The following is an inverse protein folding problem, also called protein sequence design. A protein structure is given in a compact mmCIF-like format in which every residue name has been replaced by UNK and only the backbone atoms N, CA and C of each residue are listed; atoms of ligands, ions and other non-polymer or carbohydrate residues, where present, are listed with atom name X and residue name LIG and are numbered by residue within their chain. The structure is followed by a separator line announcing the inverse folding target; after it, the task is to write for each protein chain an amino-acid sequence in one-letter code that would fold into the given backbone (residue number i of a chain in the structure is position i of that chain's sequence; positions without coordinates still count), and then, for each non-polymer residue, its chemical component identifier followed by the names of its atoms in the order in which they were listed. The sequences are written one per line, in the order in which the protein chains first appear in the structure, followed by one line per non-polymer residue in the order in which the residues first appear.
data_IF_802515275239
#
_entry.id   IF_802515275239
#
_cell.length_a   1.000
_cell.length_b   1.000
_cell.length_c   1.000
_cell.angle_alpha   90.00
_cell.angle_beta   90.00
_cell.angle_gamma   90.00
#
_symmetry.space_group_name_H-M   'P 1'
#
loop_
_entity.id
_entity.type
_entity.pdbx_description
1 polymer ?
#
# COMPACT_ATOMS: atom_id res chain seq x y z
N UNK A 1 -0.72 -1.44 -18.75
CA UNK A 1 -0.68 0.32 -18.40
C UNK A 1 1.00 0.79 -18.43
N UNK A 2 1.61 1.40 -18.47
CA UNK A 2 2.91 1.82 -17.80
C UNK A 2 3.61 2.71 -16.65
N UNK A 3 3.61 2.18 -15.88
CA UNK A 3 4.26 3.24 -14.66
C UNK A 3 5.79 3.92 -15.27
N UNK A 4 5.42 5.34 -15.22
CA UNK A 4 6.86 5.93 -15.21
C UNK A 4 7.45 5.16 -14.32
N UNK A 5 8.39 4.53 -14.07
CA UNK A 5 9.33 3.99 -13.16
C UNK A 5 10.60 4.92 -12.71
N UNK A 6 11.09 5.92 -14.13
CA UNK A 6 11.74 6.68 -13.62
C UNK A 6 11.93 7.94 -12.74
N UNK A 7 10.34 8.42 -13.06
CA UNK A 7 10.04 9.35 -12.13
C UNK A 7 8.95 8.74 -10.48
N UNK A 8 9.02 7.53 -10.76
CA UNK A 8 8.45 6.89 -9.55
C UNK A 8 9.69 6.66 -8.49
N UNK A 9 10.95 6.40 -9.48
CA UNK A 9 11.71 6.13 -8.67
C UNK A 9 12.74 7.24 -7.99
N UNK A 10 12.89 8.70 -8.20
CA UNK A 10 12.85 9.93 -7.86
C UNK A 10 11.92 10.44 -6.94
N UNK A 11 10.65 9.99 -6.87
CA UNK A 11 9.86 10.73 -6.25
C UNK A 11 9.66 9.83 -4.62
N UNK A 12 10.19 8.71 -4.64
CA UNK A 12 10.37 8.26 -4.05
C UNK A 12 11.34 8.50 -3.08
N UNK A 13 12.59 8.73 -3.41
CA UNK A 13 14.10 9.35 -2.84
C UNK A 13 13.52 10.83 -2.40
N UNK A 14 12.81 12.09 -3.68
CA UNK A 14 12.45 13.11 -2.57
C UNK A 14 11.34 13.07 -1.35
N UNK A 15 10.59 11.98 -1.61
CA UNK A 15 9.59 11.77 -0.19
C UNK A 15 10.72 10.88 0.87
N UNK A 16 11.27 10.35 0.96
CA UNK A 16 12.32 10.27 1.87
C UNK A 16 12.65 11.68 2.53
N UNK A 17 13.43 12.69 1.42
CA UNK A 17 14.55 13.84 2.06
C UNK A 17 13.41 14.51 2.28
N UNK A 18 12.27 15.06 2.47
CA UNK A 18 11.04 15.71 2.49
C UNK A 18 10.34 15.11 3.95
N UNK A 19 10.44 14.22 4.26
CA UNK A 19 10.04 13.45 5.63
C UNK A 19 11.36 13.74 6.41
N UNK A 20 13.28 13.53 6.25
CA UNK A 20 13.65 13.67 7.28
C UNK A 20 13.43 15.31 7.42
N UNK A 21 13.68 16.20 6.57
CA UNK A 21 13.86 17.64 6.52
C UNK A 21 12.72 17.92 7.26
N UNK A 22 11.61 17.50 6.55
CA UNK A 22 10.22 17.88 7.37
C UNK A 22 9.60 17.35 8.90
N UNK A 23 10.30 16.67 9.24
CA UNK A 23 10.31 16.02 10.85
C UNK A 23 11.85 16.97 11.51
N UNK A 24 12.43 17.25 11.03
CA UNK A 24 13.69 18.09 11.70
C UNK A 24 13.32 19.47 11.88
N UNK A 25 12.55 20.27 10.74
CA UNK A 25 12.21 21.78 10.85
C UNK A 25 11.13 21.62 12.03
N UNK A 26 10.13 20.35 12.07
CA UNK A 26 9.10 20.34 13.18
C UNK A 26 9.49 20.50 14.55
N UNK A 27 10.62 19.25 14.64
CA UNK A 27 11.30 19.28 15.84
C UNK A 27 11.82 20.96 16.44
N UNK A 28 13.04 21.11 15.75
CA UNK A 28 13.47 22.25 16.11
C UNK A 28 13.04 23.51 16.35
N UNK A 29 12.27 23.43 15.68
CA UNK A 29 10.71 24.86 15.81
C UNK A 29 9.93 24.85 16.74
N UNK A 30 9.32 23.65 17.45
CA UNK A 30 9.04 23.25 18.23
C UNK A 30 9.76 23.55 19.59
N UNK A 31 11.11 23.03 19.86
CA UNK A 31 11.67 23.49 20.80
C UNK A 31 12.44 24.52 20.82
N UNK A 32 12.37 25.95 19.98
CA UNK A 32 12.55 26.97 19.98
C UNK A 32 11.27 27.75 20.37
N UNK A 33 10.55 27.08 20.27
CA UNK A 33 9.21 28.08 20.49
C UNK A 33 8.90 27.52 22.33
N UNK A 34 9.42 26.48 22.43
CA UNK A 34 9.22 26.23 23.59
C UNK A 34 10.15 27.07 24.91
N UNK A 35 10.96 27.14 24.28
CA UNK A 35 11.93 27.67 25.14
C UNK A 35 11.71 29.09 25.18
N UNK A 36 11.17 29.89 23.79
CA UNK A 36 10.36 31.36 24.09
C UNK A 36 9.34 31.16 25.51
N UNK A 37 8.74 30.28 25.17
CA UNK A 37 7.27 30.29 26.19
C UNK A 37 7.88 30.44 27.77
N UNK A 38 8.71 29.67 28.02
CA UNK A 38 9.41 29.24 29.34
C UNK A 38 10.16 30.81 29.69
N UNK A 39 11.05 31.21 28.67
CA UNK A 39 11.47 32.03 29.18
C UNK A 39 11.30 33.36 29.47
N UNK A 40 10.10 33.84 29.19
CA UNK A 40 9.26 34.77 28.54
C UNK A 40 7.91 34.90 29.34
N UNK A 41 7.82 33.88 30.09
CA UNK A 41 6.54 33.44 30.95
C UNK A 41 6.00 34.41 31.72
N UNK A 42 5.09 34.29 31.60
CA UNK A 42 3.96 35.82 31.61
C UNK A 42 3.80 36.96 30.98
N UNK A 43 4.89 37.06 30.08
CA UNK A 43 4.48 38.23 29.50
C UNK A 43 4.55 37.38 27.76
N UNK A 44 3.59 37.44 27.41
CA UNK A 44 2.47 36.80 26.02
C UNK A 44 3.18 37.89 25.01
N UNK A 45 3.01 39.53 25.33
CA UNK A 45 3.37 40.47 24.17
C UNK A 45 4.42 40.44 23.25
N UNK A 46 5.69 40.35 24.25
CA UNK A 46 6.99 40.09 24.11
C UNK A 46 7.21 38.51 23.56
N UNK A 47 6.70 37.21 23.76
CA UNK A 47 6.85 36.35 22.99
C UNK A 47 6.18 36.51 21.36
N UNK A 48 5.12 36.86 21.77
CA UNK A 48 4.20 37.02 20.10
C UNK A 48 5.01 37.58 19.20
N UNK A 49 6.00 38.62 19.89
CA UNK A 49 6.28 39.66 18.73
C UNK A 49 7.72 39.50 18.89
N UNK A 50 8.38 38.27 19.34
CA UNK A 50 9.80 38.27 18.88
C UNK A 50 9.99 37.74 17.59
N UNK A 51 11.21 38.09 17.10
CA UNK A 51 11.20 37.60 15.71
C UNK A 51 11.48 36.37 14.87
N UNK A 52 11.88 35.55 16.47
CA UNK A 52 12.64 34.40 16.63
C UNK A 52 11.39 33.40 16.80
N UNK A 53 9.98 33.67 16.88
CA UNK A 53 8.49 32.84 17.41
C UNK A 53 8.34 33.36 15.97
N UNK A 54 8.29 34.37 15.21
CA UNK A 54 7.78 34.54 14.20
C UNK A 54 8.41 33.22 12.85
N UNK A 55 9.63 33.35 12.89
CA UNK A 55 10.51 32.67 12.26
C UNK A 55 10.68 30.65 12.26
N UNK A 56 10.29 30.35 14.01
CA UNK A 56 9.70 29.16 14.10
C UNK A 56 8.36 28.45 13.82
N UNK A 57 7.49 29.61 13.84
CA UNK A 57 5.73 29.41 13.92
C UNK A 57 5.90 28.75 11.87
N UNK A 58 6.92 29.40 11.13
CA UNK A 58 6.76 29.46 9.62
C UNK A 58 7.86 28.60 9.61
N UNK A 59 8.48 28.16 10.08
CA UNK A 59 9.59 26.74 9.86
C UNK A 59 8.61 25.65 10.64
N UNK A 60 8.09 25.49 11.58
CA UNK A 60 7.07 24.87 11.75
C UNK A 60 6.08 24.29 10.44
N UNK A 61 5.22 25.20 10.33
CA UNK A 61 4.47 25.20 9.41
C UNK A 61 4.64 24.44 8.01
N UNK A 62 6.39 24.99 7.16
CA UNK A 62 6.91 23.97 6.38
C UNK A 62 7.09 22.69 6.97
N UNK A 63 7.74 22.53 7.64
CA UNK A 63 7.57 21.18 8.14
C UNK A 63 6.73 20.01 8.14
N UNK A 64 5.71 21.00 8.78
CA UNK A 64 4.27 19.76 8.70
C UNK A 64 3.86 19.79 7.45
N UNK A 65 3.82 20.58 6.16
CA UNK A 65 3.50 20.56 4.72
C UNK A 65 4.29 19.40 4.28
N UNK A 66 6.08 19.12 4.41
CA UNK A 66 6.78 18.61 3.82
C UNK A 66 6.30 17.66 4.67
N UNK A 67 6.28 16.89 5.45
CA UNK A 67 5.56 15.62 5.67
C UNK A 67 4.26 15.24 5.28
N UNK A 68 3.04 16.48 5.05
CA UNK A 68 2.10 16.07 4.55
C UNK A 68 2.19 15.58 3.28
N UNK A 69 3.22 16.44 2.35
CA UNK A 69 3.35 15.95 1.07
C UNK A 69 4.25 14.64 0.52
N UNK A 70 5.17 14.34 1.45
CA UNK A 70 6.09 13.48 1.02
C UNK A 70 5.09 12.05 1.52
N UNK A 71 3.77 12.00 2.69
CA UNK A 71 2.83 10.90 3.16
C UNK A 71 1.55 10.67 1.52
N UNK A 72 1.13 12.12 1.32
CA UNK A 72 0.66 12.30 0.15
C UNK A 72 0.94 11.94 -1.09
N UNK A 73 1.98 12.06 -1.81
CA UNK A 73 2.91 11.63 -2.57
C UNK A 73 2.94 9.59 -2.20
N UNK A 74 3.61 8.98 -1.57
CA UNK A 74 3.48 7.67 -1.35
C UNK A 74 2.29 7.54 -1.62
N UNK A 75 0.90 7.37 -0.98
CA UNK A 75 -0.02 7.13 -1.27
C UNK A 75 -0.84 7.32 -2.69
N UNK A 76 -0.18 8.21 -3.46
CA UNK A 76 -0.63 8.20 -4.80
C UNK A 76 0.02 7.42 -5.57
N UNK A 77 1.50 7.28 -5.24
CA UNK A 77 2.35 5.86 -5.92
C UNK A 77 1.73 4.83 -5.41
N UNK A 78 1.82 4.13 -4.46
CA UNK A 78 1.06 2.95 -4.44
C UNK A 78 -0.78 2.96 -5.12
N UNK A 79 -1.40 4.20 -4.81
CA UNK A 79 -2.36 3.47 -5.84
C UNK A 79 -1.81 3.58 -7.29
N UNK A 80 -1.10 4.39 -7.74
CA UNK A 80 -0.40 3.92 -9.09
C UNK A 80 0.42 2.28 -9.44
N UNK A 81 0.58 1.93 -8.53
CA UNK A 81 1.36 0.62 -8.60
C UNK A 81 0.10 -0.67 -8.52
N UNK A 82 -1.23 -0.58 -7.92
CA UNK A 82 -2.75 -0.75 -7.18
C UNK A 82 -2.85 -1.09 -8.85
N UNK A 83 -3.38 0.14 -9.21
CA UNK A 83 -4.26 0.35 -10.49
C UNK A 83 -3.90 -0.09 -11.81
N UNK A 84 -2.29 -0.04 -11.78
CA UNK A 84 -0.79 -0.47 -12.86
C UNK A 84 -1.28 -1.82 -12.95
N UNK A 85 -1.06 -2.81 -12.07
CA UNK A 85 -1.22 -4.56 -11.59
C UNK A 85 -2.67 -4.88 -11.58
N UNK A 86 -3.75 -4.42 -11.57
CA UNK A 86 -5.38 -4.46 -11.47
C UNK A 86 -5.39 -4.78 -13.25
N UNK A 87 -4.88 -3.08 -14.05
CA UNK A 87 -5.09 -3.65 -15.16
C UNK A 87 -4.08 -4.29 -16.23
N UNK A 88 -3.09 -4.73 -15.40
CA UNK A 88 -2.73 -6.10 -15.85
C UNK A 88 -2.84 -7.07 -15.39
N UNK A 89 -3.66 -7.51 -14.65
CA UNK A 89 -4.63 -8.50 -14.32
C UNK A 89 -5.80 -8.78 -15.12
N UNK A 90 -6.44 -7.73 -16.09
CA UNK A 90 -7.39 -8.09 -16.51
C UNK A 90 -7.25 -8.52 -17.95
N UNK A 91 -8.44 -9.21 -18.41
CA UNK A 91 -8.38 -10.22 -19.24
C UNK A 91 -8.62 -9.71 -20.58
N UNK A 92 -9.63 -8.78 -20.60
CA UNK A 92 -10.84 -8.27 -21.68
C UNK A 92 -9.73 -6.87 -22.25
N UNK A 93 -9.30 -6.51 -21.31
CA UNK A 93 -8.44 -5.23 -21.15
C UNK A 93 -9.12 -3.71 -21.47
N UNK A 94 -10.03 -3.84 -20.78
CA UNK A 94 -11.33 -3.08 -20.72
C UNK A 94 -12.08 -3.08 -18.99
N UNK A 95 -11.43 -2.24 -18.27
CA UNK A 95 -12.26 -1.64 -16.97
C UNK A 95 -13.10 -0.69 -17.24
N UNK A 96 -14.30 -0.95 -16.41
CA UNK A 96 -15.22 -0.24 -16.15
C UNK A 96 -14.95 0.24 -14.40
N UNK A 97 -15.26 1.95 -14.50
CA UNK A 97 -15.32 3.09 -13.58
C UNK A 97 -15.93 1.98 -12.32
N UNK A 98 -17.37 1.71 -12.67
CA UNK A 98 -18.00 1.25 -11.58
C UNK A 98 -17.33 0.26 -10.70
N UNK A 99 -17.46 -0.94 -11.36
CA UNK A 99 -16.49 -1.90 -11.14
C UNK A 99 -15.62 -1.94 -10.46
N UNK A 100 -14.45 -0.59 -10.77
CA UNK A 100 -13.48 -0.24 -10.28
C UNK A 100 -13.60 0.43 -8.36
N UNK A 101 -14.95 0.90 -8.64
CA UNK A 101 -15.12 1.41 -7.06
C UNK A 101 -15.59 0.73 -6.18
N UNK A 102 -16.56 -0.40 -6.80
CA UNK A 102 -16.64 -1.42 -5.68
C UNK A 102 -15.58 -1.98 -5.11
N UNK A 103 -14.75 -2.43 -6.31
CA UNK A 103 -13.86 -2.81 -5.55
C UNK A 103 -12.83 -2.44 -4.85
N UNK A 104 -12.35 -1.37 -4.84
CA UNK A 104 -11.98 -0.49 -3.93
C UNK A 104 -12.53 0.14 -3.15
N UNK A 105 -13.78 0.30 -2.77
CA UNK A 105 -14.63 0.70 -1.94
C UNK A 105 -14.73 2.20 -1.91
N UNK A 106 -14.72 3.05 -2.97
CA UNK A 106 -15.15 4.46 -3.05
C UNK A 106 -15.63 4.43 -4.27
N UNK A 107 -15.70 5.57 -4.10
CA UNK A 107 -17.06 6.05 -5.05
C UNK A 107 -16.43 6.32 -6.75
N UNK A 108 -17.41 6.26 -7.19
CA UNK A 108 -16.78 6.54 -9.39
C UNK A 108 -15.82 7.28 -9.58
N UNK A 109 -17.01 8.86 -8.58
CA UNK A 109 -16.39 10.51 -8.91
C UNK A 109 -14.88 10.37 -8.17
N UNK A 110 -14.60 9.83 -7.28
CA UNK A 110 -13.16 9.46 -6.69
C UNK A 110 -12.06 8.52 -7.76
N UNK A 111 -12.23 7.64 -8.17
CA UNK A 111 -11.69 7.48 -9.06
C UNK A 111 -11.69 7.77 -10.55
N UNK A 112 -12.37 8.51 -10.76
CA UNK A 112 -12.34 9.70 -12.42
C UNK A 112 -11.22 10.42 -11.58
N UNK A 113 -11.47 11.10 -10.86
CA UNK A 113 -10.28 12.30 -10.38
C UNK A 113 -9.18 11.99 -10.20
N UNK A 114 -8.76 10.83 -9.13
CA UNK A 114 -7.54 9.58 -8.89
C UNK A 114 -7.20 9.38 -10.65
N UNK A 115 -7.91 8.58 -10.94
CA UNK A 115 -7.46 7.98 -12.45
C UNK A 115 -6.59 9.29 -13.17
N UNK A 116 -7.43 10.11 -13.47
CA UNK A 116 -6.73 11.64 -14.30
C UNK A 116 -5.83 11.82 -13.84
N UNK A 117 -5.67 12.17 -12.24
CA UNK A 117 -4.28 12.37 -11.83
C UNK A 117 -3.21 11.84 -11.86
N UNK A 118 -3.72 10.61 -11.81
CA UNK A 118 -2.42 9.41 -12.01
C UNK A 118 -2.13 9.49 -13.39
N UNK A 119 -3.17 9.46 -14.49
CA UNK A 119 -2.64 9.52 -15.66
C UNK A 119 -1.47 10.55 -16.12
N UNK A 120 -1.84 12.00 -15.63
CA UNK A 120 -1.06 13.19 -15.55
C UNK A 120 0.67 12.92 -15.10
N UNK A 121 0.69 12.38 -13.53
CA UNK A 121 1.56 12.00 -13.17
C UNK A 121 2.27 10.71 -13.15
N UNK A 122 1.90 9.73 -13.25
CA UNK A 122 2.35 8.57 -13.11
C UNK A 122 2.16 7.47 -14.15
N UNK A 123 0.79 7.15 -14.77
CA UNK A 123 1.03 6.70 -16.19
C UNK A 123 0.52 6.88 -17.03
N UNK A 124 1.05 5.93 -17.82
CA UNK A 124 1.10 6.51 -19.49
C UNK A 124 -0.04 5.38 -19.81
N UNK A 125 -0.08 5.50 -20.98
CA UNK A 125 -0.51 4.32 -22.29
C UNK A 125 -2.57 3.28 -21.91
N UNK A 126 -3.13 4.44 -21.39
CA UNK A 126 -4.67 4.36 -21.60
C UNK A 126 -5.17 5.17 -22.60
N UNK A 127 -6.25 4.84 -22.37
CA UNK A 127 -7.50 5.82 -23.19
C UNK A 127 -8.65 5.74 -22.63
N UNK A 128 -9.77 6.58 -21.87
CA UNK A 128 -10.80 7.13 -21.75
C UNK A 128 -11.58 6.79 -22.63
N UNK A 129 -12.84 5.91 -22.92
CA UNK A 129 -14.10 5.48 -24.12
C UNK A 129 -15.19 5.90 -23.31
N UNK A 130 -16.42 6.75 -23.88
CA UNK A 130 -17.81 6.98 -23.55
C UNK A 130 -18.08 5.89 -24.72
N UNK A 131 -19.27 4.95 -23.67
CA UNK A 131 -19.84 3.74 -24.74
C UNK A 131 -20.95 3.68 -24.86
N UNK A 132 -22.04 4.07 -25.43
CA UNK A 132 -23.46 4.09 -26.08
C UNK A 132 -23.75 3.31 -25.01
N UNK A 133 -23.78 2.02 -24.75
CA UNK A 133 -24.14 1.54 -23.35
C UNK A 133 -24.59 1.87 -21.97
N UNK A 134 -25.50 1.47 -22.05
CA UNK A 134 -26.46 2.41 -20.85
C UNK A 134 -25.77 1.87 -19.48
N UNK A 135 -25.71 0.79 -19.47
CA UNK A 135 -24.95 -0.11 -18.51
C UNK A 135 -23.72 0.28 -17.59
N UNK A 136 -22.78 0.69 -18.47
CA UNK A 136 -21.43 1.46 -17.95
C UNK A 136 -21.36 2.33 -19.48
N UNK A 137 -21.11 3.75 -19.04
CA UNK A 137 -21.29 4.59 -20.06
C UNK A 137 -19.68 5.43 -20.07
N UNK A 138 -18.57 5.07 -19.16
CA UNK A 138 -17.15 5.30 -19.30
C UNK A 138 -16.14 3.78 -19.53
N UNK A 139 -15.82 3.75 -19.91
CA UNK A 139 -14.45 2.62 -19.88
C UNK A 139 -13.38 2.79 -20.01
N UNK A 140 -12.35 2.40 -19.47
CA UNK A 140 -10.83 2.51 -19.31
C UNK A 140 -10.32 1.18 -20.37
N UNK A 141 -9.80 1.67 -21.55
CA UNK A 141 -9.14 0.75 -22.78
C UNK A 141 -7.20 1.04 -22.49
N UNK A 142 -6.84 0.14 -22.14
CA UNK A 142 -5.36 -0.39 -21.99
C UNK A 142 -4.38 -0.24 -23.49
N UNK A 143 -3.68 0.55 -23.53
CA UNK A 143 -2.83 0.48 -24.73
C UNK A 143 -1.66 -0.54 -24.25
N UNK A 144 -1.56 -1.84 -24.72
CA UNK A 144 -0.29 -2.75 -24.55
C UNK A 144 0.22 -2.67 -25.27
N UNK A 145 1.56 -2.93 -25.12
CA UNK A 145 2.76 -3.56 -26.17
C UNK A 145 2.27 -4.36 -27.45
N UNK A 146 2.38 -4.58 -28.66
CA UNK A 146 1.99 -5.37 -29.74
C UNK A 146 3.44 -6.54 -29.77
N UNK A 147 3.00 -7.94 -29.21
CA UNK A 147 3.98 -8.92 -29.64
C UNK A 147 3.24 -9.72 -30.80
N UNK A 148 4.36 -10.71 -31.61
CA UNK A 148 3.78 -11.29 -32.23
C UNK A 148 3.92 -12.59 -31.39
N UNK A 149 2.84 -13.40 -32.31
CA UNK A 149 2.72 -14.52 -31.40
C UNK A 149 1.68 -15.48 -32.20
N UNK A 150 2.39 -16.90 -32.18
CA UNK A 150 1.63 -17.92 -32.99
C UNK A 150 0.98 -18.69 -32.24
N UNK A 151 -0.37 -18.91 -33.03
CA UNK A 151 -1.47 -19.69 -32.36
C UNK A 151 -1.08 -21.57 -32.68
N UNK A 152 -1.36 -21.79 -31.43
CA UNK A 152 -0.59 -23.30 -31.60
C UNK A 152 -1.60 -24.18 -31.98
N UNK A 153 -2.71 -23.93 -32.38
CA UNK A 153 -4.10 -24.07 -32.64
C UNK A 153 -4.12 -24.70 -34.73
N UNK A 154 -3.75 -23.07 -34.59
CA UNK A 154 -3.10 -23.41 -36.71
C UNK A 154 -2.51 -22.73 -36.64
N UNK A 155 -1.40 -22.39 -36.01
CA UNK A 155 -0.14 -22.35 -36.74
C UNK A 155 -0.23 -20.59 -37.05
N UNK A 156 -1.15 -19.69 -37.25
CA UNK A 156 -1.07 -18.94 -37.44
C UNK A 156 -0.70 -17.71 -36.99
N UNK A 157 -0.09 -17.00 -37.42
CA UNK A 157 0.80 -15.61 -36.76
C UNK A 157 0.51 -14.66 -36.97
N UNK A 158 -0.15 -13.08 -35.80
CA UNK A 158 -0.63 -12.65 -35.35
C UNK A 158 0.29 -11.35 -34.27
N UNK A 159 0.02 -10.23 -34.68
CA UNK A 159 0.65 -9.17 -33.78
C UNK A 159 -0.76 -8.99 -32.48
N UNK A 160 -0.21 -9.63 -31.20
CA UNK A 160 -1.45 -9.55 -30.36
C UNK A 160 -0.81 -8.54 -29.76
N UNK A 161 -1.89 -7.74 -28.53
CA UNK A 161 -1.56 -7.12 -27.36
C UNK A 161 -0.96 -7.94 -25.98
N UNK A 162 0.25 -7.59 -25.34
CA UNK A 162 0.89 -8.60 -24.51
C UNK A 162 -0.32 -8.99 -22.91
N UNK A 163 -1.18 -8.45 -23.12
CA UNK A 163 -2.38 -8.12 -22.26
C UNK A 163 -3.98 -8.16 -22.33
N UNK A 164 -4.04 -8.21 -23.78
CA UNK A 164 -5.02 -8.48 -24.38
C UNK A 164 -5.31 -10.03 -24.82
N UNK A 165 -6.62 -11.03 -24.27
CA UNK A 165 -7.64 -11.69 -24.71
C UNK A 165 -6.88 -12.56 -25.85
N UNK A 166 -6.25 -13.31 -26.30
CA UNK A 166 -5.29 -13.99 -27.62
C UNK A 166 -6.66 -14.63 -28.71
N UNK A 167 -7.63 -14.40 -28.57
CA UNK A 167 -8.75 -15.19 -29.97
C UNK A 167 -7.69 -14.86 -30.88
N UNK A 168 -7.31 -15.86 -31.61
CA UNK A 168 -6.54 -16.48 -33.21
C UNK A 168 -7.83 -15.47 -34.17
N UNK A 169 -7.19 -14.76 -34.59
CA UNK A 169 -8.67 -14.19 -35.65
C UNK A 169 -8.94 -15.25 -36.82
N UNK A 170 -8.04 -16.36 -37.16
CA UNK A 170 -7.97 -17.48 -37.79
C UNK A 170 -9.17 -18.48 -37.33
N UNK A 171 -9.04 -18.81 -36.23
CA UNK A 171 -9.54 -20.27 -35.19
C UNK A 171 -10.16 -19.80 -34.41
N UNK A 172 -10.38 -18.67 -33.89
CA UNK A 172 -10.93 -18.51 -32.42
C UNK A 172 -10.18 -18.71 -31.13
N UNK A 173 -9.19 -19.57 -30.88
CA UNK A 173 -8.31 -20.02 -30.16
C UNK A 173 -7.37 -19.14 -29.19
N UNK A 174 -7.87 -19.04 -28.04
CA UNK A 174 -6.67 -18.78 -26.74
C UNK A 174 -5.38 -18.92 -26.85
N UNK A 175 -5.40 -20.85 -27.23
CA UNK A 175 -3.94 -21.07 -27.01
C UNK A 175 -2.34 -20.08 -28.19
N UNK A 176 -2.03 -19.07 -27.58
CA UNK A 176 -0.96 -18.43 -28.04
C UNK A 176 0.31 -18.79 -27.70
N UNK A 177 1.21 -19.14 -28.12
CA UNK A 177 2.16 -18.83 -27.37
C UNK A 177 3.08 -17.65 -28.12
N UNK A 178 3.54 -16.61 -27.11
CA UNK A 178 4.27 -15.29 -27.33
C UNK A 178 5.72 -15.75 -28.15
N UNK A 179 6.44 -15.22 -29.05
CA UNK A 179 7.73 -15.45 -29.92
C UNK A 179 8.30 -13.91 -29.86
N UNK A 180 9.49 -14.51 -29.55
CA UNK A 180 10.18 -13.17 -30.75
C UNK A 180 10.81 -13.85 -31.50
N UNK A 181 11.00 -12.96 -32.82
CA UNK A 181 11.46 -13.02 -33.63
C UNK A 181 12.55 -12.26 -34.15
N UNK A 182 13.95 -12.92 -34.23
CA UNK A 182 15.27 -12.13 -34.21
C UNK A 182 16.24 -13.11 -35.66
N UNK A 183 15.81 -12.48 -36.37
CA UNK A 183 16.94 -12.79 -37.73
C UNK A 183 16.10 -14.62 -38.22
N UNK A 184 16.66 -15.07 -38.46
CA UNK A 184 16.15 -16.90 -38.99
C UNK A 184 15.37 -17.44 -37.34
N UNK A 185 15.69 -16.93 -36.27
CA UNK A 185 15.76 -17.90 -34.78
C UNK A 185 14.43 -16.94 -34.22
N UNK A 186 13.12 -18.22 -33.74
CA UNK A 186 12.39 -17.55 -32.87
C UNK A 186 12.47 -18.21 -31.46
N UNK A 187 12.27 -17.32 -30.92
CA UNK A 187 12.56 -18.09 -28.95
C UNK A 187 11.47 -18.43 -28.75
N UNK A 188 11.13 -18.73 -27.99
CA UNK A 188 9.53 -18.79 -27.39
C UNK A 188 9.15 -18.37 -25.38
N UNK A 189 8.80 -17.51 -25.71
CA UNK A 189 8.68 -17.03 -23.74
C UNK A 189 8.00 -18.17 -23.06
N UNK A 190 8.88 -18.77 -22.51
CA UNK A 190 7.62 -20.05 -21.82
C UNK A 190 7.89 -19.01 -20.23
N UNK A 191 6.84 -18.92 -20.11
CA UNK A 191 6.61 -18.49 -18.30
C UNK A 191 6.55 -19.70 -17.33
N UNK A 192 7.09 -20.87 -18.03
CA UNK A 192 6.85 -21.90 -16.95
C UNK A 192 8.28 -21.76 -15.68
N UNK A 193 8.34 -20.25 -15.39
CA UNK A 193 9.35 -20.17 -13.97
C UNK A 193 8.62 -20.98 -12.88
N UNK A 194 9.23 -22.12 -12.19
CA UNK A 194 8.88 -22.60 -11.05
C UNK A 194 8.53 -22.22 -10.14
N UNK A 195 7.21 -21.28 -10.15
CA UNK A 195 7.13 -20.71 -9.05
C UNK A 195 6.00 -21.97 -8.01
N UNK A 196 5.97 -22.10 -6.82
CA UNK A 196 5.38 -23.05 -6.10
C UNK A 196 4.74 -21.86 -4.75
N UNK A 197 3.15 -22.07 -5.59
CA UNK A 197 1.52 -21.60 -5.38
C UNK A 197 1.85 -21.61 -3.27
N UNK A 198 1.68 -22.83 -3.57
CA UNK A 198 1.96 -23.34 -2.46
C UNK A 198 2.73 -23.00 -1.19
N UNK A 199 3.94 -22.20 -1.69
CA UNK A 199 4.70 -21.60 -0.63
C UNK A 199 4.47 -20.28 -0.34
N UNK A 200 4.04 -20.11 1.12
CA UNK A 200 3.61 -18.58 1.73
C UNK A 200 4.62 -17.04 0.84
N UNK A 201 5.89 -17.27 0.95
CA UNK A 201 6.80 -16.44 0.00
C UNK A 201 6.28 -16.07 -1.42
N UNK A 202 5.65 -17.08 -1.57
CA UNK A 202 4.84 -16.23 -3.70
C UNK A 202 4.45 -15.32 -3.16
N UNK A 203 3.40 -15.23 -2.18
CA UNK A 203 2.46 -14.09 -1.90
C UNK A 203 3.14 -13.35 -1.40
N UNK A 204 4.56 -13.39 -0.68
CA UNK A 204 5.14 -12.26 -0.22
C UNK A 204 5.72 -10.94 -0.97
N UNK A 205 5.41 -9.56 -0.78
CA UNK A 205 6.45 -8.93 -1.06
C UNK A 205 8.07 -9.50 -0.75
N UNK A 206 9.00 -8.82 -1.83
CA UNK A 206 10.06 -9.60 -1.74
C UNK A 206 10.93 -8.95 -0.20
N UNK A 207 10.25 -7.97 0.39
CA UNK A 207 11.24 -7.10 0.88
C UNK A 207 10.47 -7.14 2.11
N UNK A 208 9.81 -7.91 2.55
CA UNK A 208 8.58 -7.70 3.23
C UNK A 208 9.36 -8.37 4.61
N UNK A 209 9.98 -9.24 5.35
CA UNK A 209 10.73 -9.32 6.12
C UNK A 209 11.73 -8.33 6.69
N UNK A 210 12.66 -7.51 5.47
CA UNK A 210 13.69 -6.48 6.21
C UNK A 210 12.26 -4.99 6.88
N UNK A 211 11.63 -4.70 6.36
CA UNK A 211 10.30 -3.95 6.41
C UNK A 211 9.97 -4.59 7.47
N UNK A 212 9.91 -5.55 8.13
CA UNK A 212 9.17 -6.24 9.78
C UNK A 212 10.36 -5.62 10.29
N UNK A 213 11.59 -6.25 10.00
CA UNK A 213 12.85 -5.67 11.18
C UNK A 213 13.07 -4.61 11.04
N UNK A 214 13.03 -4.04 10.26
CA UNK A 214 13.25 -2.61 9.99
C UNK A 214 12.32 -1.80 11.45
N UNK A 215 11.09 -2.04 11.12
CA UNK A 215 9.69 -1.30 12.04
C UNK A 215 10.12 -2.14 13.04
N UNK A 216 10.54 -3.00 13.63
CA UNK A 216 10.81 -3.69 15.04
C UNK A 216 12.09 -3.21 15.36
N UNK A 217 13.11 -3.17 15.02
CA UNK A 217 13.83 -2.45 15.20
C UNK A 217 13.70 -0.62 15.95
N UNK A 218 12.90 0.06 15.15
CA UNK A 218 12.36 1.31 15.11
C UNK A 218 11.71 1.41 16.23
N UNK A 219 10.63 0.53 16.45
CA UNK A 219 9.26 0.57 17.61
C UNK A 219 10.35 0.42 18.73
N UNK A 220 11.75 -0.47 19.04
CA UNK A 220 12.36 -1.02 20.56
C UNK A 220 12.97 0.70 20.37
N UNK A 221 13.91 1.56 19.44
CA UNK A 221 14.37 2.73 19.75
C UNK A 221 13.20 3.54 19.98
N UNK A 222 11.90 3.81 19.49
CA UNK A 222 10.93 4.44 19.96
C UNK A 222 10.61 4.21 21.75
N UNK A 223 10.61 3.11 21.95
CA UNK A 223 10.35 2.62 22.95
C UNK A 223 11.66 2.96 24.49
N UNK A 224 12.44 3.11 23.84
CA UNK A 224 13.92 3.00 24.62
C UNK A 224 13.86 4.95 24.52
N UNK A 225 13.61 5.56 23.58
CA UNK A 225 13.75 7.25 24.19
C UNK A 225 12.17 7.71 24.87
N UNK A 226 10.97 7.01 24.62
CA UNK A 226 10.36 7.01 25.41
C UNK A 226 9.90 7.34 27.21
N UNK A 227 11.23 5.90 27.48
CA UNK A 227 11.24 5.40 28.85
C UNK A 227 12.42 6.76 29.33
N UNK A 228 13.35 7.22 28.33
CA UNK A 228 13.98 7.87 29.01
C UNK A 228 13.46 9.61 29.08
N UNK A 229 12.90 9.67 28.20
CA UNK A 229 11.81 11.05 28.60
C UNK A 229 11.02 10.91 29.20
N UNK A 230 10.63 9.47 29.74
CA UNK A 230 9.73 9.28 31.04
C UNK A 230 10.36 9.86 32.36
N UNK A 231 11.53 9.34 32.49
CA UNK A 231 12.11 8.95 33.57
C UNK A 231 12.76 10.89 33.79
N UNK A 232 13.24 11.32 33.07
CA UNK A 232 13.43 12.53 32.82
C UNK A 232 12.35 13.61 33.46
N UNK A 233 10.81 13.58 32.81
CA UNK A 233 10.08 14.39 33.12
C UNK A 233 9.53 13.63 34.38
N UNK A 234 9.71 12.90 35.13
CA UNK A 234 9.14 12.28 36.76
C UNK A 234 10.03 12.94 37.83
N UNK A 235 11.05 12.64 37.15
CA UNK A 235 12.80 13.29 38.09
C UNK A 235 12.48 14.98 38.27
N UNK A 236 12.12 15.80 37.23
CA UNK A 236 12.09 17.05 37.54
C UNK A 236 10.30 17.50 38.04
N UNK A 237 9.30 16.67 37.48
CA UNK A 237 8.43 17.14 37.94
C UNK A 237 8.45 16.78 39.96
N UNK A 238 9.22 15.91 40.11
CA UNK A 238 8.98 15.51 41.68
C UNK A 238 9.81 16.61 42.25
N UNK A 239 10.92 16.88 41.76
CA UNK A 239 12.32 18.09 42.13
C UNK A 239 11.84 18.98 42.09
N UNK A 240 10.50 19.63 41.01
CA UNK A 240 10.27 20.90 40.76
C UNK A 240 9.82 21.76 42.15
N UNK A 241 9.11 21.22 43.14
CA UNK A 241 8.89 21.86 44.28
C UNK A 241 9.46 21.30 45.92
N UNK A 242 10.44 20.50 45.55
CA UNK A 242 11.47 19.62 46.32
C UNK A 242 12.18 21.32 46.61
N UNK A 243 12.06 21.94 48.36
CA UNK A 243 12.75 23.10 48.22
C UNK A 243 14.36 22.94 48.69
N UNK A 244 14.76 21.34 49.20
CA UNK A 244 15.62 20.65 49.86
C UNK A 244 16.80 20.49 48.18
N UNK A 245 16.35 19.90 47.38
CA UNK A 245 16.85 19.68 46.03
C UNK A 245 17.00 21.07 45.35
N UNK A 246 16.21 22.26 45.81
CA UNK A 246 16.70 23.17 45.22
C UNK A 246 17.39 24.04 45.69
N UNK A 247 17.43 24.14 47.06
CA UNK A 247 19.05 24.69 47.99
C UNK A 247 20.24 23.72 47.56
N UNK A 248 20.27 22.52 47.40
CA UNK A 248 21.25 21.29 46.82
C UNK A 248 22.16 21.94 45.89
N UNK A 249 20.99 22.59 44.89
CA UNK A 249 21.61 22.72 43.13
C UNK A 249 22.33 24.17 43.28
N UNK A 250 21.96 24.82 43.89
CA UNK A 250 21.85 26.69 43.92
C UNK A 250 22.99 26.87 44.97
N UNK A 251 23.90 25.65 46.36
CA UNK A 251 24.67 25.62 46.53
C UNK A 251 25.88 24.82 45.60
N UNK A 252 25.43 23.92 45.09
CA UNK A 252 26.39 23.39 44.50
C UNK A 252 27.43 24.30 43.07
N UNK A 253 27.12 25.59 42.81
CA UNK A 253 27.56 26.49 42.13
C UNK A 253 27.73 25.70 40.36
N UNK A 254 26.63 25.27 40.05
CA UNK A 254 26.07 25.08 38.93
C UNK A 254 25.40 26.07 38.23
N UNK A 255 26.16 26.87 37.70
CA UNK A 255 25.82 28.23 36.88
C UNK A 255 24.37 29.12 37.04
N UNK A 256 23.60 28.75 38.18
CA UNK A 256 22.43 29.44 37.81
C UNK A 256 22.83 30.45 39.42
N UNK A 257 22.26 31.50 39.19
CA UNK A 257 22.17 32.58 40.11
C UNK A 257 21.11 32.71 41.21
N UNK A 258 19.90 32.13 40.70
CA UNK A 258 18.41 32.32 41.64
C UNK A 258 17.40 31.48 41.38
N UNK A 259 16.81 31.12 42.63
CA UNK A 259 15.88 29.78 42.62
C UNK A 259 14.59 30.08 41.06
N UNK A 260 14.43 31.45 40.65
CA UNK A 260 13.55 31.57 39.87
C UNK A 260 14.05 31.05 38.36
N UNK A 261 15.43 31.17 37.93
CA UNK A 261 16.22 31.01 36.96
C UNK A 261 16.31 28.98 37.14
N UNK A 262 16.40 28.70 38.07
CA UNK A 262 16.71 27.09 38.70
C UNK A 262 15.13 26.52 38.28
N UNK A 263 13.75 27.28 38.82
CA UNK A 263 12.48 26.91 38.08
C UNK A 263 11.74 27.03 36.94
N UNK A 264 12.46 27.78 36.50
CA UNK A 264 12.58 28.23 34.58
C UNK A 264 13.06 26.49 34.24
N UNK A 265 14.21 26.70 34.64
CA UNK A 265 15.20 25.83 33.36
C UNK A 265 14.02 24.24 33.67
N UNK A 266 13.96 24.11 35.14
CA UNK A 266 13.16 22.83 35.21
C UNK A 266 11.63 22.72 34.59
N UNK A 267 11.14 23.76 34.56
CA UNK A 267 9.72 23.95 33.66
C UNK A 267 9.85 23.50 32.05
N UNK A 268 11.21 24.33 31.42
CA UNK A 268 11.99 24.00 30.12
C UNK A 268 12.03 22.37 30.22
N UNK A 269 12.77 21.82 30.64
CA UNK A 269 12.66 20.02 30.76
C UNK A 269 11.69 19.45 30.92
N UNK A 270 10.52 20.10 31.99
CA UNK A 270 9.68 19.40 32.15
C UNK A 270 8.38 19.61 30.61
N UNK A 271 8.29 20.85 30.07
CA UNK A 271 7.74 20.31 29.10
C UNK A 271 8.31 19.84 27.80
N UNK A 272 9.33 20.43 27.38
CA UNK A 272 10.35 19.38 26.29
C UNK A 272 10.17 18.05 26.58
N UNK A 273 10.19 17.37 27.96
CA UNK A 273 10.05 16.00 28.03
C UNK A 273 8.63 15.88 27.71
N UNK A 274 7.53 16.45 27.96
CA UNK A 274 6.14 16.35 27.96
C UNK A 274 5.77 16.04 26.11
N UNK A 275 6.55 16.83 25.78
CA UNK A 275 6.40 17.31 24.20
C UNK A 275 7.29 15.92 23.68
N UNK A 276 8.11 15.83 24.11
CA UNK A 276 8.75 14.75 23.42
C UNK A 276 8.28 13.09 23.89
N UNK A 277 7.36 12.99 24.63
CA UNK A 277 6.45 11.99 24.96
C UNK A 277 5.23 11.90 24.34
N UNK A 278 4.97 13.02 23.90
CA UNK A 278 3.86 12.96 22.83
C UNK A 278 4.00 12.93 21.31
N UNK A 279 5.45 13.58 20.81
CA UNK A 279 5.72 13.47 19.53
C UNK A 279 6.34 11.46 19.48
N UNK A 280 6.85 10.86 20.16
CA UNK A 280 7.75 9.65 20.33
C UNK A 280 6.73 8.84 20.25
N UNK A 281 5.63 9.35 21.24
CA UNK A 281 4.75 8.07 21.80
C UNK A 281 3.85 8.26 20.20
N UNK A 282 3.15 8.89 19.72
CA UNK A 282 2.75 9.08 18.28
C UNK A 282 3.14 8.03 17.19
N UNK A 283 4.20 8.42 17.37
CA UNK A 283 5.56 7.27 16.03
C UNK A 283 5.58 5.85 16.63
N UNK A 284 5.24 5.46 17.94
CA UNK A 284 5.42 4.44 18.46
C UNK A 284 3.48 3.76 18.26
N UNK A 285 3.02 4.54 18.13
CA UNK A 285 1.71 3.49 17.46
C UNK A 285 1.29 3.92 16.13
N UNK A 286 2.03 4.77 15.47
CA UNK A 286 2.42 4.40 14.08
C UNK A 286 3.25 3.13 13.79
N UNK A 287 4.24 2.80 14.05
CA UNK A 287 4.73 1.82 14.06
C UNK A 287 4.24 0.63 14.03
N UNK A 288 3.22 0.76 15.13
CA UNK A 288 2.75 -0.32 16.05
C UNK A 288 1.57 -1.48 14.55
N UNK A 289 0.94 0.20 14.04
CA UNK A 289 0.13 0.28 13.19
C UNK A 289 0.38 -0.35 12.04
N UNK A 290 1.75 0.13 11.66
CA UNK A 290 2.56 -0.48 10.13
C UNK A 290 3.02 -2.01 10.45
N UNK A 291 3.30 -2.35 11.73
CA UNK A 291 3.96 -3.98 11.89
C UNK A 291 2.57 -4.65 12.10
N UNK A 292 1.20 -4.32 12.90
CA UNK A 292 -0.15 -5.30 12.89
C UNK A 292 0.27 -5.13 10.91
N UNK A 293 0.08 -4.39 10.50
CA UNK A 293 -0.44 -4.51 8.97
C UNK A 293 0.65 -5.42 7.64
N UNK A 294 1.90 -5.37 8.52
CA UNK A 294 2.70 -6.54 7.53
C UNK A 294 2.25 -7.65 8.34
N UNK A 295 2.22 -8.20 9.71
CA UNK A 295 1.37 -9.70 10.02
C UNK A 295 0.22 -9.98 9.85
N UNK A 296 -0.57 -9.19 9.59
CA UNK A 296 -1.72 -9.24 8.50
C UNK A 296 -1.24 -9.88 7.39
N UNK A 297 -0.87 -9.20 6.81
CA UNK A 297 -0.14 -9.44 5.18
C UNK A 297 0.07 -10.99 5.07
N UNK A 298 0.92 -11.16 6.11
CA UNK A 298 1.89 -12.60 6.52
C UNK A 298 0.98 -13.50 6.68
N UNK A 299 0.15 -13.10 8.02
CA UNK A 299 -1.33 -14.45 7.57
C UNK A 299 -1.94 -14.58 6.50
N UNK A 300 -2.31 -13.71 5.91
CA UNK A 300 -2.94 -13.83 4.97
C UNK A 300 -2.40 -14.69 3.07
N UNK A 301 -1.08 -14.51 3.52
CA UNK A 301 0.20 -15.28 2.50
C UNK A 301 -0.16 -16.59 2.79
N UNK A 302 -0.35 -16.70 3.95
CA UNK A 302 0.53 -18.15 5.01
C UNK A 302 -1.26 -18.85 4.45
N UNK A 303 -2.31 -18.28 4.30
CA UNK A 303 -3.78 -18.78 4.22
C UNK A 303 -4.24 -18.85 2.49
N UNK A 304 -3.37 -18.11 1.78
CA UNK A 304 -3.65 -18.16 0.34
C UNK A 304 -2.69 -19.18 -0.20
N UNK A 305 -1.59 -19.59 0.43
CA UNK A 305 -0.55 -20.80 -0.23
C UNK A 305 -1.39 -22.13 0.41
N UNK A 306 -2.33 -22.20 1.33
CA UNK A 306 -3.54 -23.06 1.52
C UNK A 306 -4.44 -23.81 0.91
N UNK A 307 -4.81 -22.43 0.12
CA UNK A 307 -6.12 -22.35 -0.08
C UNK A 307 -5.68 -22.98 -1.92
N UNK A 308 -6.76 -23.96 -1.54
CA UNK A 308 -6.47 -24.68 -3.61
C UNK A 308 -6.97 -24.49 -4.49
N UNK A 309 -8.03 -23.27 -4.37
CA UNK A 309 -8.76 -22.80 -5.76
C UNK A 309 -8.38 -21.28 -6.01
N UNK A 310 -8.26 -21.01 -7.12
CA UNK A 310 -7.60 -20.20 -7.70
C UNK A 310 -8.63 -18.75 -6.91
N UNK A 311 -9.68 -18.54 -6.98
CA UNK A 311 -10.82 -17.49 -6.38
C UNK A 311 -10.98 -17.82 -4.72
N UNK A 312 -11.11 -16.66 -4.20
CA UNK A 312 -11.57 -16.70 -2.77
C UNK A 312 -12.40 -15.85 -2.69
N UNK A 313 -14.05 -15.99 -2.23
CA UNK A 313 -15.13 -15.10 -1.80
C UNK A 313 -14.81 -14.99 -0.63
N UNK A 314 -15.63 -14.09 -0.37
CA UNK A 314 -15.91 -13.25 0.96
C UNK A 314 -16.17 -14.21 1.99
N UNK A 315 -17.09 -15.29 1.99
CA UNK A 315 -17.82 -15.85 2.99
C UNK A 315 -16.35 -17.07 3.45
N UNK A 316 -15.84 -17.56 2.39
CA UNK A 316 -15.34 -18.37 2.32
C UNK A 316 -14.36 -18.08 3.48
N UNK A 317 -13.28 -17.18 3.40
CA UNK A 317 -12.10 -16.68 3.99
C UNK A 317 -12.90 -16.49 5.67
N UNK A 318 -14.01 -15.99 5.54
CA UNK A 318 -14.51 -15.54 7.05
C UNK A 318 -14.71 -17.23 7.47
N UNK A 319 -15.41 -18.09 6.70
CA UNK A 319 -14.95 -19.38 7.60
C UNK A 319 -13.67 -20.05 7.90
N UNK A 320 -12.68 -19.93 6.64
CA UNK A 320 -11.22 -20.05 6.74
C UNK A 320 -10.69 -19.38 8.19
N UNK A 321 -11.45 -18.57 8.61
CA UNK A 321 -10.79 -17.19 9.66
C UNK A 321 -11.34 -17.80 10.74
N UNK A 322 -12.71 -18.40 10.74
CA UNK A 322 -13.37 -18.77 12.23
C UNK A 322 -12.66 -20.56 12.32
N UNK A 323 -12.14 -21.13 11.17
CA UNK A 323 -11.96 -22.40 11.71
C UNK A 323 -10.03 -22.63 12.23
N UNK A 324 -9.93 -21.73 12.04
CA UNK A 324 -8.00 -21.58 12.55
C UNK A 324 -7.57 -20.99 13.69
N UNK A 325 -8.74 -20.59 14.43
CA UNK A 325 -8.64 -19.99 15.96
C UNK A 325 -10.07 -19.54 16.66
N UNK A 326 -10.25 -21.08 17.56
CA UNK A 326 -11.40 -20.92 18.19
C UNK A 326 -10.83 -20.14 19.55
N UNK A 327 -9.92 -19.62 19.73
CA UNK A 327 -9.60 -19.03 20.87
C UNK A 327 -9.61 -17.21 20.97
N UNK A 328 -9.82 -16.98 19.19
CA UNK A 328 -10.12 -15.36 19.46
C UNK A 328 -11.60 -14.89 18.94
N UNK A 329 -12.68 -15.37 19.59
CA UNK A 329 -14.50 -15.46 18.72
C UNK A 329 -14.44 -13.81 19.31
N UNK A 330 -13.80 -12.96 19.79
CA UNK A 330 -13.86 -11.37 20.26
C UNK A 330 -14.24 -10.54 19.08
N UNK A 331 -13.44 -10.63 17.79
CA UNK A 331 -13.53 -9.53 16.64
C UNK A 331 -14.44 -10.20 15.81
N UNK A 332 -15.80 -9.43 15.66
CA UNK A 332 -16.53 -9.01 14.78
C UNK A 332 -16.02 -8.50 13.42
N UNK A 333 -15.17 -8.75 12.85
CA UNK A 333 -14.82 -8.53 11.79
C UNK A 333 -15.81 -8.84 10.70
N UNK A 334 -16.19 -7.88 9.93
CA UNK A 334 -17.30 -7.87 9.24
C UNK A 334 -16.43 -8.63 7.69
N UNK A 335 -17.36 -9.37 6.89
CA UNK A 335 -16.31 -9.68 5.74
C UNK A 335 -15.96 -8.41 4.82
N UNK A 336 -16.88 -6.97 4.97
CA UNK A 336 -16.04 -6.10 4.40
C UNK A 336 -15.15 -5.56 4.72
N UNK A 337 -14.93 -5.73 6.14
CA UNK A 337 -13.59 -4.88 6.81
C UNK A 337 -12.49 -5.83 6.36
N UNK A 338 -12.57 -7.18 6.47
CA UNK A 338 -11.41 -8.10 5.70
C UNK A 338 -11.19 -7.82 4.58
N UNK A 339 -11.77 -7.98 3.93
CA UNK A 339 -11.97 -7.36 2.29
C UNK A 339 -11.04 -6.12 2.29
N UNK A 340 -11.85 -5.10 3.15
CA UNK A 340 -10.64 -3.93 3.01
C UNK A 340 -9.46 -3.80 3.27
N UNK A 341 -8.98 -4.98 4.29
CA UNK A 341 -7.97 -4.86 4.82
C UNK A 341 -7.11 -5.61 3.56
N UNK A 342 -7.59 -6.56 3.33
CA UNK A 342 -6.59 -7.10 1.67
C UNK A 342 -5.98 -6.70 1.03
N UNK A 343 -7.67 -5.38 0.48
CA UNK A 343 -7.26 -4.56 -0.56
C UNK A 343 -6.22 -3.58 0.02
N UNK A 344 -6.19 -3.09 0.99
CA UNK A 344 -5.13 -2.42 1.38
C UNK A 344 -3.87 -3.21 1.31
N UNK A 345 -3.46 -3.74 2.19
CA UNK A 345 -2.32 -4.94 1.78
C UNK A 345 -1.75 -5.16 0.57
N UNK A 346 -2.77 -5.25 -0.64
CA UNK A 346 -2.59 -5.33 -1.91
C UNK A 346 -1.80 -4.09 -2.49
N UNK A 347 -2.52 -3.03 -2.09
CA UNK A 347 -2.01 -1.16 -2.19
C UNK A 347 -1.03 -0.95 -1.62
N UNK A 348 -0.55 -1.77 -0.07
CA UNK A 348 0.99 -1.27 0.31
C UNK A 348 1.69 -2.42 -0.77
N UNK A 349 1.44 -3.41 -1.26
CA UNK A 349 2.25 -3.91 -2.07
C UNK A 349 3.08 -4.63 -1.09
N UNK A 350 2.30 -5.31 -0.07
CA UNK A 350 2.86 -6.54 0.51
C UNK A 350 2.65 -7.10 0.30
N UNK A 351 1.23 -7.59 -0.43
CA UNK A 351 0.69 -9.14 -0.82
C UNK A 351 1.60 -9.30 -2.44
N UNK A 352 1.70 -9.81 -3.21
CA UNK A 352 1.53 -9.98 -4.70
C UNK A 352 1.12 -11.48 -5.17
N UNK A 353 1.00 -11.40 -6.25
CA UNK A 353 0.05 -12.63 -7.18
C UNK A 353 -1.33 -12.17 -6.94
N UNK A 354 -1.96 -11.19 -6.03
CA UNK A 354 -3.11 -11.53 -5.69
C UNK A 354 -3.95 -10.03 -6.30
N UNK A 355 -4.98 -10.15 -6.90
CA UNK A 355 -6.06 -9.15 -7.41
C UNK A 355 -7.45 -9.16 -6.90
N UNK A 356 -7.84 -7.98 -6.53
CA UNK A 356 -9.54 -8.25 -6.09
C UNK A 356 -10.11 -8.31 -7.52
N UNK A 357 -11.43 -8.47 -7.97
CA UNK A 357 -11.89 -9.15 -8.79
C UNK A 357 -13.57 -9.00 -8.16
N UNK A 358 -14.25 -8.41 -9.20
CA UNK A 358 -16.02 -9.12 -9.33
C UNK A 358 -16.50 -10.17 -10.24
N UNK A 359 -17.04 -11.14 -9.68
CA UNK A 359 -17.05 -12.20 -10.63
C UNK A 359 -18.66 -12.46 -10.43
N UNK A 360 -19.70 -12.27 -11.57
CA UNK A 360 -21.61 -12.53 -10.90
C UNK A 360 -21.91 -11.65 -9.95
N UNK A 361 -21.58 -10.41 -9.79
CA UNK A 361 -21.78 -9.64 -8.49
C UNK A 361 -20.77 -9.88 -7.52
N UNK A 362 -20.66 -10.63 -7.49
CA UNK A 362 -19.51 -11.12 -5.92
C UNK A 362 -18.11 -11.07 -5.75
N UNK A 363 -17.74 -10.17 -4.97
CA UNK A 363 -16.15 -9.70 -4.38
C UNK A 363 -15.60 -11.04 -4.37
N UNK A 364 -14.48 -11.71 -5.18
CA UNK A 364 -13.59 -12.76 -4.86
C UNK A 364 -12.05 -12.25 -4.95
N UNK A 365 -11.45 -12.98 -4.28
CA UNK A 365 -9.64 -12.52 -4.06
C UNK A 365 -9.42 -13.70 -5.55
N UNK A 366 -8.81 -12.95 -6.22
CA UNK A 366 -7.54 -14.14 -7.42
C UNK A 366 -6.48 -14.16 -7.04
N UNK A 367 -6.17 -15.92 -7.03
CA UNK A 367 -4.80 -15.93 -6.30
C UNK A 367 -4.25 -16.74 -7.76
N UNK A 368 -3.31 -16.32 -7.82
CA UNK A 368 -2.07 -17.05 -8.61
C UNK A 368 -3.09 -17.91 -9.82
N UNK A 369 -3.89 -17.13 -10.62
CA UNK A 369 -4.67 -17.39 -11.65
C UNK A 369 -3.32 -18.00 -12.98
N UNK A 370 -4.21 -19.03 -13.28
CA UNK A 370 -3.71 -19.23 -14.84
C UNK A 370 -4.83 -20.01 -15.43
N UNK A 371 -4.95 -19.91 -16.98
CA UNK A 371 -5.17 -20.60 -17.58
C UNK A 371 -4.87 -21.84 -18.06
N UNK A 372 -5.14 -23.43 -17.85
CA UNK A 372 -4.66 -24.27 -17.70
C UNK A 372 -5.27 -25.30 -19.09
N UNK A 373 -6.85 -24.33 -19.59
CA UNK A 373 -7.19 -25.26 -20.80
C UNK A 373 -7.76 -23.79 -21.80
N UNK A 374 -7.22 -24.47 -23.15
CA UNK A 374 -8.05 -23.58 -24.14
C UNK A 374 -8.57 -24.03 -25.25
N UNK A 375 -9.32 -25.38 -25.19
CA UNK A 375 -10.38 -26.11 -25.93
C UNK A 375 -11.20 -26.71 -24.97
N UNK A 376 -12.16 -26.79 -25.95
CA UNK A 376 -13.43 -27.64 -25.47
C UNK A 376 -13.37 -29.13 -25.28
N UNK A 377 -12.84 -29.92 -24.10
CA UNK A 377 -12.48 -31.44 -24.83
C UNK A 377 -13.68 -32.36 -25.52
N UNK A 378 -14.83 -31.38 -25.56
CA UNK A 378 -16.38 -32.32 -25.83
C UNK A 378 -16.41 -31.89 -27.83
N UNK A 379 -15.56 -30.35 -27.90
CA UNK A 379 -16.45 -30.18 -29.71
C UNK A 379 -14.91 -29.33 -30.13
N UNK A 380 -13.78 -29.88 -29.32
CA UNK A 380 -12.89 -28.71 -30.26
C UNK A 380 -12.84 -27.17 -30.10
N UNK A 381 -13.89 -26.56 -29.88
CA UNK A 381 -13.91 -25.28 -29.76
C UNK A 381 -13.05 -24.70 -28.91
N UNK A 382 -12.58 -23.08 -28.96
CA UNK A 382 -11.84 -22.86 -28.23
C UNK A 382 -12.45 -21.94 -27.30
N UNK A 383 -11.71 -22.64 -26.23
CA UNK A 383 -12.08 -21.47 -25.11
C UNK A 383 -12.05 -20.16 -24.57
N UNK A 384 -13.40 -19.05 -24.81
CA UNK A 384 -12.91 -17.83 -24.47
C UNK A 384 -13.66 -17.37 -23.78
N UNK A 385 -13.42 -15.82 -22.99
CA UNK A 385 -13.89 -15.31 -21.95
C UNK A 385 -14.17 -16.22 -20.44
N UNK A 386 -12.85 -17.17 -20.35
CA UNK A 386 -12.90 -18.40 -19.01
C UNK A 386 -12.80 -16.97 -17.73
N UNK A 387 -13.92 -16.52 -17.12
CA UNK A 387 -13.94 -15.53 -16.13
C UNK A 387 -13.70 -16.48 -14.67
N UNK A 388 -14.51 -17.62 -14.29
CA UNK A 388 -14.43 -18.73 -13.83
C UNK A 388 -13.89 -19.81 -13.58
N UNK A 389 -13.40 -20.76 -12.43
CA UNK A 389 -12.71 -21.66 -12.32
C UNK A 389 -13.13 -23.16 -13.97
N UNK A 390 -14.43 -22.99 -13.52
CA UNK A 390 -15.13 -23.78 -14.71
C UNK A 390 -15.79 -23.12 -16.01
N UNK A 391 -15.82 -23.23 -17.15
CA UNK A 391 -16.26 -22.68 -18.04
C UNK A 391 -17.58 -23.35 -19.11
N UNK A 392 -18.24 -22.97 -19.33
CA UNK A 392 -19.13 -23.09 -20.44
C UNK A 392 -19.17 -22.76 -21.41
N UNK A 393 -18.91 -23.95 -22.16
CA UNK A 393 -18.58 -23.96 -23.50
C UNK A 393 -19.48 -23.33 -24.29
N UNK A 394 -19.41 -22.33 -25.02
CA UNK A 394 -20.57 -21.06 -25.62
C UNK A 394 -20.57 -21.97 -27.46
N UNK A 395 -20.50 -23.03 -27.65
CA UNK A 395 -20.81 -23.89 -29.05
C UNK A 395 -21.14 -24.82 -28.50
N UNK A 396 -20.90 -25.52 -27.48
CA UNK A 396 -21.71 -26.91 -27.38
C UNK A 396 -22.30 -27.39 -25.18
N UNK A 397 -22.37 -26.21 -24.83
CA UNK A 397 -23.13 -26.17 -23.30
C UNK A 397 -22.27 -26.84 -22.37
N UNK A 398 -21.62 -27.30 -23.09
CA UNK A 398 -20.88 -28.22 -21.83
C UNK A 398 -19.80 -27.73 -21.06
N UNK A 399 -20.34 -28.14 -19.63
CA UNK A 399 -18.96 -27.28 -18.57
C UNK A 399 -17.40 -28.11 -18.68
N UNK A 400 -16.97 -27.13 -18.80
CA UNK A 400 -15.46 -27.52 -18.47
C UNK A 400 -14.95 -27.26 -17.25
N UNK A 401 -14.37 -28.17 -16.37
CA UNK A 401 -14.23 -27.88 -15.44
C UNK A 401 -12.75 -27.49 -15.09
N UNK A 402 -12.09 -26.64 -14.31
CA UNK A 402 -9.97 -26.53 -13.76
C UNK A 402 -9.89 -25.74 -15.04
N UNK A 403 -10.51 -25.04 -15.97
CA UNK A 403 -10.06 -24.08 -16.88
C UNK A 403 -9.03 -23.10 -16.24
N UNK A 404 -9.22 -22.81 -15.37
CA UNK A 404 -8.69 -21.60 -14.67
C UNK A 404 -8.11 -22.40 -13.69
N UNK A 405 -6.45 -22.09 -12.97
CA UNK A 405 -6.04 -23.14 -11.90
C UNK A 405 -5.08 -22.37 -11.16
N UNK A 406 -4.91 -22.52 -10.29
CA UNK A 406 -4.05 -21.99 -9.37
C UNK A 406 -3.08 -22.11 -9.59
N UNK A 407 -2.04 -21.41 -10.04
CA UNK A 407 -0.25 -21.90 -10.80
C UNK A 407 -0.03 -22.49 -9.55
#
# INVERSE_FOLDING_TARGET
MYLKNGLISFLKVKNVILLILGIFFTAASASNMIELIVYYFGDWFTIIHANSTLGSVFLFIIGVLMIVCSRGSRRLINDACFFSSYFEGDLNGYVDFAELAEVTGRTTSQIKSRIALLHLLYMKNFRVIKTVNYQYPEIIELYSKTVTCSCRSCGGWMEKRVYFEGRCPYCGSSDLTAQVVSGQRVYFINDNAGRKPNNPDYYKASSLNAKRIAYAVGFGIALFFVFIFFIVFMTFVSNYNNEEYLRETLLSGRSYSSFELIRASMMNVIIFSAFGLVAVGSALVFTFVRMLSIENAQRYARRFAQFPAPFISLPELAQISRANSPLRQSSSITPDRLYQTIVKSIKEGYLRGCSPEKHGGVLRIALSKQIVKDRCPGCGAPIVGAVTENYACRYCGRIITGVIRKQ
#
